data_IF_445170580985
#
_entry.id   IF_445170580985
#
_cell.length_a   1.000
_cell.length_b   1.000
_cell.length_c   1.000
_cell.angle_alpha   90.00
_cell.angle_beta   90.00
_cell.angle_gamma   90.00
#
_symmetry.space_group_name_H-M   'P 1'
#
loop_
_entity.id
_entity.type
_entity.pdbx_description
1 polymer ?
#
# COMPACT_ATOMS: atom_id res chain seq x y z
N UNK A 1 -0.99 10.24 -24.79
CA UNK A 1 -1.73 9.57 -24.31
C UNK A 1 -0.74 8.36 -23.29
N UNK A 2 -1.47 8.40 -21.47
CA UNK A 2 -0.55 8.11 -21.24
C UNK A 2 -0.58 6.53 -21.05
N UNK A 3 0.22 5.21 -21.11
CA UNK A 3 0.48 4.52 -21.34
C UNK A 3 0.61 3.12 -19.89
N UNK A 4 1.55 3.92 -19.15
CA UNK A 4 1.77 3.36 -17.66
C UNK A 4 1.37 4.19 -16.70
N UNK A 5 0.50 3.98 -15.57
CA UNK A 5 0.15 4.26 -14.48
C UNK A 5 0.99 4.82 -13.32
N UNK A 6 1.22 5.81 -12.96
CA UNK A 6 1.93 5.78 -11.99
C UNK A 6 1.45 5.50 -9.94
N UNK A 7 2.38 4.77 -9.16
CA UNK A 7 1.90 5.26 -8.42
C UNK A 7 3.13 5.42 -7.34
N UNK A 8 2.63 5.24 -6.11
CA UNK A 8 3.64 5.57 -5.04
C UNK A 8 2.98 4.94 -3.58
N UNK A 9 4.03 4.49 -2.80
CA UNK A 9 3.48 3.60 -1.68
C UNK A 9 4.52 4.05 -0.62
N UNK A 10 3.47 4.38 0.39
CA UNK A 10 3.95 5.16 1.24
C UNK A 10 4.42 4.47 2.61
N UNK A 11 5.54 3.90 3.17
CA UNK A 11 5.46 3.36 4.19
C UNK A 11 5.92 1.94 3.65
N UNK A 12 7.22 1.40 4.11
CA UNK A 12 8.11 0.33 3.43
C UNK A 12 8.42 -0.90 4.03
N UNK A 13 6.92 -1.18 4.54
CA UNK A 13 7.44 -2.79 5.56
C UNK A 13 7.14 -3.62 4.77
N UNK A 14 6.63 -4.83 5.15
CA UNK A 14 6.36 -6.01 4.40
C UNK A 14 5.23 -6.02 3.34
N UNK A 15 4.18 -5.51 3.91
CA UNK A 15 3.14 -5.22 2.88
C UNK A 15 3.87 -4.03 1.85
N UNK A 16 3.85 -2.89 2.13
CA UNK A 16 4.23 -2.27 1.21
C UNK A 16 5.18 -2.54 0.37
N UNK A 17 6.60 -3.19 0.50
CA UNK A 17 7.41 -3.45 -0.01
C UNK A 17 6.95 -4.70 -1.22
N UNK A 18 6.24 -5.34 -0.67
CA UNK A 18 5.72 -7.03 -1.92
C UNK A 18 5.15 -5.95 -2.37
N UNK A 19 3.81 -4.79 -2.46
CA UNK A 19 3.28 -4.46 -3.13
C UNK A 19 4.40 -3.54 -4.50
N UNK A 20 5.27 -2.71 -3.63
CA UNK A 20 6.13 -1.64 -4.66
C UNK A 20 6.54 -2.45 -5.51
N UNK A 21 7.78 -3.20 -4.84
CA UNK A 21 8.61 -4.65 -5.45
C UNK A 21 7.01 -5.48 -6.94
N UNK A 22 6.25 -6.16 -6.93
CA UNK A 22 5.43 -6.08 -7.73
C UNK A 22 4.76 -5.39 -9.01
N UNK A 23 4.40 -4.17 -8.31
CA UNK A 23 4.34 -3.30 -9.40
C UNK A 23 5.68 -3.11 -10.32
N UNK A 24 6.58 -2.63 -9.82
CA UNK A 24 7.95 -2.36 -10.62
C UNK A 24 8.42 -3.64 -11.50
N UNK A 25 7.96 -4.75 -10.68
CA UNK A 25 8.15 -6.00 -11.68
C UNK A 25 7.40 -6.07 -13.22
N UNK A 26 6.37 -5.24 -13.29
CA UNK A 26 4.96 -5.36 -14.04
C UNK A 26 5.42 -4.26 -14.74
N UNK A 27 6.22 -3.65 -14.75
CA UNK A 27 6.62 -1.96 -15.76
C UNK A 27 6.00 -1.25 -15.25
N UNK A 28 5.44 -0.89 -14.00
CA UNK A 28 5.04 0.62 -13.09
C UNK A 28 6.14 1.28 -12.94
N UNK A 29 5.96 2.94 -12.94
CA UNK A 29 6.28 3.63 -12.61
C UNK A 29 5.83 3.98 -10.79
N UNK A 30 6.88 3.23 -9.67
CA UNK A 30 6.65 3.40 -8.50
C UNK A 30 7.62 4.41 -7.94
N UNK A 31 7.31 5.30 -6.46
CA UNK A 31 8.34 6.21 -6.10
C UNK A 31 7.56 5.52 -4.51
N UNK A 32 8.50 4.90 -3.70
CA UNK A 32 8.28 4.11 -2.81
C UNK A 32 9.10 5.42 -1.70
N UNK A 33 8.51 5.84 -0.74
CA UNK A 33 8.47 6.30 0.42
C UNK A 33 8.32 6.09 1.35
N UNK A 34 9.37 6.19 2.49
CA UNK A 34 9.09 5.65 4.14
C UNK A 34 10.24 6.47 4.88
N UNK A 35 9.64 6.95 6.23
CA UNK A 35 10.65 7.89 6.92
C UNK A 35 11.95 7.55 7.52
N UNK A 36 12.08 6.52 7.99
CA UNK A 36 13.19 5.79 8.38
C UNK A 36 14.26 5.63 6.76
N UNK A 37 15.16 6.43 7.19
CA UNK A 37 16.74 6.13 6.21
C UNK A 37 16.97 4.88 5.90
N UNK A 38 16.93 4.34 6.86
CA UNK A 38 17.81 2.70 7.14
C UNK A 38 16.95 1.91 5.93
N UNK A 39 15.60 2.02 6.47
CA UNK A 39 14.29 1.31 5.05
C UNK A 39 14.58 1.64 3.84
N UNK A 40 14.55 3.25 4.02
CA UNK A 40 14.69 3.53 2.49
C UNK A 40 15.93 2.77 1.81
N UNK A 41 16.97 3.19 2.23
CA UNK A 41 18.45 2.30 2.08
C UNK A 41 18.52 1.16 1.59
N UNK A 42 18.17 0.04 2.50
CA UNK A 42 17.79 -1.33 2.27
C UNK A 42 16.89 -1.58 1.01
N UNK A 43 15.99 -0.84 0.94
CA UNK A 43 14.70 -0.58 -0.48
C UNK A 43 15.19 -0.28 -1.44
N UNK A 44 16.07 0.62 -1.77
CA UNK A 44 16.93 0.92 -2.89
C UNK A 44 17.91 -0.18 -3.36
N UNK A 45 17.93 -1.43 -3.01
CA UNK A 45 18.82 -2.38 -3.56
C UNK A 45 17.71 -3.22 -4.76
N UNK A 46 16.12 -2.90 -4.63
CA UNK A 46 15.30 -3.45 -5.26
C UNK A 46 14.17 -2.65 -6.18
N UNK A 47 14.35 -1.72 -5.54
CA UNK A 47 13.19 -0.36 -5.76
C UNK A 47 13.97 1.16 -6.18
N UNK A 48 13.69 0.83 -7.95
CA UNK A 48 14.69 2.15 -8.29
C UNK A 48 14.17 3.85 -7.65
N UNK A 49 12.91 3.68 -7.16
CA UNK A 49 12.79 5.49 -6.95
C UNK A 49 12.56 5.09 -5.43
N UNK A 50 13.31 5.09 -4.61
CA UNK A 50 13.00 5.26 -3.00
C UNK A 50 13.25 6.79 -2.41
N UNK A 51 12.10 7.22 -1.57
CA UNK A 51 12.86 8.56 -1.32
C UNK A 51 12.29 8.24 0.68
N UNK A 52 13.36 9.41 1.38
CA UNK A 52 13.15 9.54 2.72
C UNK A 52 12.04 10.42 2.68
N UNK A 53 11.54 10.02 3.78
CA UNK A 53 10.37 11.71 3.79
C UNK A 53 9.00 11.30 4.55
N UNK A 54 8.80 12.75 5.05
CA UNK A 54 7.36 12.53 6.39
C UNK A 54 6.04 12.71 5.22
N UNK A 55 5.44 11.85 4.98
CA UNK A 55 4.28 12.35 3.91
C UNK A 55 3.04 12.86 4.74
N UNK A 56 3.34 12.97 5.95
CA UNK A 56 2.64 13.59 7.08
C UNK A 56 2.38 15.03 6.82
N UNK A 57 3.65 15.53 6.25
CA UNK A 57 3.90 17.22 6.30
C UNK A 57 3.36 17.31 4.55
N UNK A 58 2.66 18.28 4.25
CA UNK A 58 1.61 18.51 3.12
C UNK A 58 2.98 19.31 2.49
N UNK A 59 3.78 19.66 2.60
CA UNK A 59 5.01 20.31 1.83
C UNK A 59 6.01 19.31 1.33
N UNK A 60 5.57 18.44 1.87
CA UNK A 60 6.50 17.00 1.59
C UNK A 60 5.48 16.34 -0.15
N UNK A 61 4.76 16.45 0.36
CA UNK A 61 3.54 16.12 -0.24
C UNK A 61 3.21 16.37 -1.94
N UNK A 62 3.35 18.11 -1.59
CA UNK A 62 3.46 18.95 -2.95
C UNK A 62 4.46 18.83 -3.47
N UNK A 63 6.01 18.86 -2.64
CA UNK A 63 6.81 18.75 -3.33
C UNK A 63 7.39 17.47 -3.84
N UNK A 64 7.06 16.97 -3.89
CA UNK A 64 6.80 15.47 -4.12
C UNK A 64 6.61 15.34 -5.76
N UNK A 65 5.51 15.87 -6.17
CA UNK A 65 4.74 15.82 -7.08
C UNK A 65 3.65 15.00 -6.57
N UNK A 66 3.33 14.76 -5.43
CA UNK A 66 2.27 13.54 -5.46
C UNK A 66 0.98 13.58 -5.97
N UNK A 67 -0.23 14.92 -6.43
CA UNK A 67 -0.94 15.13 -6.71
C UNK A 67 -1.30 14.37 -7.97
N UNK A 68 0.20 14.36 -8.72
CA UNK A 68 0.02 13.79 -10.41
C UNK A 68 0.21 12.29 -10.03
N UNK A 69 0.39 11.57 -8.69
CA UNK A 69 0.30 10.08 -9.22
C UNK A 69 -1.13 9.62 -9.18
N UNK A 70 -0.68 8.65 -9.85
CA UNK A 70 -2.27 8.07 -10.47
C UNK A 70 -3.10 7.14 -8.89
N UNK A 71 -1.96 6.88 -7.91
CA UNK A 71 -2.21 5.84 -7.09
C UNK A 71 -1.39 5.76 -5.87
N UNK A 72 -1.97 6.22 -4.96
CA UNK A 72 -1.15 6.32 -3.52
C UNK A 72 -1.67 5.28 -2.43
N UNK A 73 -0.62 4.31 -2.56
CA UNK A 73 -0.93 3.18 -1.27
C UNK A 73 -0.29 3.12 0.22
N UNK A 74 -1.23 3.71 0.75
CA UNK A 74 -0.82 4.58 2.39
C UNK A 74 -0.72 3.03 3.07
N UNK A 75 0.67 2.48 3.46
CA UNK A 75 0.78 1.08 4.21
C UNK A 75 1.62 1.12 5.76
N UNK A 76 0.99 2.33 6.26
CA UNK A 76 1.61 2.54 7.63
C UNK A 76 0.21 2.07 8.99
N UNK A 77 0.06 1.07 8.97
CA UNK A 77 -1.09 0.39 9.35
C UNK A 77 -0.57 0.14 11.50
N UNK A 78 0.65 0.68 11.43
CA UNK A 78 1.37 0.96 13.01
C UNK A 78 0.45 2.14 13.36
N UNK A 79 0.74 3.45 12.66
CA UNK A 79 0.45 4.44 13.02
C UNK A 79 -0.90 5.08 12.53
N UNK A 80 -1.91 5.20 13.15
CA UNK A 80 -3.30 5.41 12.28
C UNK A 80 -3.36 7.36 12.29
N UNK A 81 -2.81 7.89 12.57
CA UNK A 81 -2.76 9.61 12.99
C UNK A 81 -1.88 9.25 11.65
N UNK A 82 -0.71 9.11 11.37
CA UNK A 82 0.04 8.93 10.08
C UNK A 82 -0.89 8.80 8.95
N UNK A 83 -1.44 7.68 9.17
CA UNK A 83 -2.14 7.41 7.87
C UNK A 83 -3.61 8.14 7.90
N UNK A 84 -4.32 8.68 9.06
CA UNK A 84 -5.31 9.63 8.69
C UNK A 84 -4.97 10.92 7.67
N UNK A 85 -3.23 11.12 8.04
CA UNK A 85 -2.82 12.71 7.64
C UNK A 85 -2.13 12.21 6.11
N UNK A 86 -1.84 11.27 6.00
CA UNK A 86 -1.15 10.90 4.95
C UNK A 86 -3.10 10.96 4.04
N UNK A 87 -3.64 10.14 3.56
CA UNK A 87 -4.58 9.96 3.10
C UNK A 87 -5.36 11.54 3.25
N UNK A 88 -5.46 12.03 4.01
CA UNK A 88 -6.05 13.35 4.21
C UNK A 88 -5.50 14.25 2.91
N UNK A 89 -4.23 14.48 3.23
CA UNK A 89 -3.16 15.66 2.26
C UNK A 89 -3.16 14.84 0.82
N UNK A 90 -3.12 13.54 0.20
CA UNK A 90 -3.13 12.59 -0.96
C UNK A 90 -4.96 13.87 -1.42
N UNK A 91 -5.61 12.83 -0.68
CA UNK A 91 -7.05 13.62 -1.38
C UNK A 91 -7.12 15.32 -1.89
N UNK A 92 -6.83 15.86 -0.79
CA UNK A 92 -6.93 17.08 -1.20
C UNK A 92 -5.56 17.62 -2.10
N UNK A 93 -4.72 17.10 -2.36
CA UNK A 93 -3.58 17.31 -3.52
C UNK A 93 -4.04 16.77 -4.77
N UNK A 94 -5.14 16.14 -4.90
CA UNK A 94 -5.97 15.51 -6.03
C UNK A 94 -5.31 14.37 -6.44
N UNK A 95 -4.72 13.05 -5.48
CA UNK A 95 -4.71 11.71 -6.15
C UNK A 95 -6.33 11.34 -6.20
N UNK A 96 -6.27 10.66 -7.59
CA UNK A 96 -7.29 10.25 -7.88
C UNK A 96 -8.00 9.04 -7.08
N UNK A 97 -6.92 7.79 -6.39
CA UNK A 97 -7.24 6.69 -6.13
C UNK A 97 -6.19 6.70 -5.08
N UNK A 98 -6.71 6.82 -3.74
CA UNK A 98 -5.76 6.69 -2.38
C UNK A 98 -6.58 5.07 -1.51
N UNK A 99 -5.28 4.27 -1.42
CA UNK A 99 -5.53 2.75 -1.03
C UNK A 99 -5.05 2.81 0.23
N UNK A 100 -5.71 2.70 1.37
CA UNK A 100 -4.83 2.34 2.97
C UNK A 100 -4.89 0.77 3.46
N UNK A 101 -4.12 0.77 4.01
CA UNK A 101 -3.68 -0.30 4.48
C UNK A 101 -4.31 0.00 5.96
N UNK A 102 -5.11 -0.88 6.66
CA UNK A 102 -5.61 -1.15 8.11
C UNK A 102 -5.50 -2.46 8.91
N UNK A 103 -5.30 -2.27 10.23
CA UNK A 103 -5.07 -3.16 10.90
C UNK A 103 -6.17 -3.66 11.69
N UNK A 104 -7.08 -2.96 12.00
CA UNK A 104 -8.81 -4.00 12.94
C UNK A 104 -9.62 -2.89 11.31
N UNK A 105 -11.11 -3.14 12.19
CA UNK A 105 -12.37 -2.95 11.69
C UNK A 105 -12.26 -1.19 12.02
N UNK A 106 -12.27 -0.80 13.07
CA UNK A 106 -12.51 0.76 13.64
C UNK A 106 -11.40 1.20 12.60
N UNK A 107 -10.09 1.19 12.02
CA UNK A 107 -9.17 1.89 11.28
C UNK A 107 -9.44 1.60 10.25
N UNK A 108 -10.55 0.41 9.50
CA UNK A 108 -11.17 0.83 8.10
C UNK A 108 -12.10 1.76 8.05
N UNK A 109 -13.50 1.77 9.22
CA UNK A 109 -14.06 2.72 9.01
C UNK A 109 -13.57 4.13 9.05
N UNK A 110 -12.66 4.81 9.92
CA UNK A 110 -11.53 5.75 9.93
C UNK A 110 -11.02 6.35 8.90
N UNK A 111 -10.70 5.06 8.32
CA UNK A 111 -9.63 5.41 6.82
C UNK A 111 -11.02 5.85 5.67
N UNK A 112 -12.29 5.28 5.96
CA UNK A 112 -12.86 5.54 4.84
C UNK A 112 -13.36 6.54 4.81
N UNK A 113 -13.91 6.54 6.05
CA UNK A 113 -14.54 8.28 6.35
C UNK A 113 -13.55 9.83 6.27
N UNK A 114 -12.35 9.49 6.10
CA UNK A 114 -11.04 10.46 5.73
C UNK A 114 -11.23 10.48 4.14
N UNK A 115 -11.68 9.96 3.13
CA UNK A 115 -11.31 9.79 2.17
C UNK A 115 -10.75 8.67 1.36
N UNK A 116 -10.50 7.89 1.85
CA UNK A 116 -9.39 6.46 1.24
C UNK A 116 -10.67 5.74 0.59
N UNK A 117 -9.73 5.95 -0.91
CA UNK A 117 -11.21 4.91 -1.71
C UNK A 117 -11.40 3.71 -1.58
N UNK A 118 -10.35 3.20 -0.94
CA UNK A 118 -10.73 1.48 -0.68
C UNK A 118 -9.68 1.66 0.45
N UNK A 119 -10.08 0.56 1.59
CA UNK A 119 -9.08 0.00 2.54
C UNK A 119 -9.11 -1.19 2.07
N UNK A 120 -7.70 -1.95 2.66
CA UNK A 120 -7.50 -2.97 2.74
C UNK A 120 -7.16 -3.56 3.97
N UNK A 121 -7.42 -4.69 3.96
CA UNK A 121 -7.12 -5.40 5.57
C UNK A 121 -6.30 -6.95 5.35
N UNK A 122 -5.07 -6.69 4.47
CA UNK A 122 -4.72 -8.39 4.26
C UNK A 122 -4.84 -8.95 5.29
N UNK A 123 -4.64 -9.23 6.64
CA UNK A 123 -4.33 -10.13 7.73
C UNK A 123 -5.85 -10.76 7.47
N UNK A 124 -7.03 -10.19 7.58
CA UNK A 124 -8.04 -10.54 7.59
C UNK A 124 -8.76 -11.20 5.91
N UNK A 125 -8.26 -10.52 4.96
CA UNK A 125 -8.71 -10.85 3.82
C UNK A 125 -8.11 -12.55 3.52
N UNK A 126 -6.34 -12.13 3.89
CA UNK A 126 -5.85 -13.48 3.41
C UNK A 126 -6.57 -14.33 4.18
N UNK A 127 -6.40 -14.43 5.34
CA UNK A 127 -7.30 -15.46 6.55
C UNK A 127 -8.35 -16.22 6.14
N UNK A 128 -9.52 -15.20 5.73
CA UNK A 128 -10.82 -15.11 5.17
C UNK A 128 -10.80 -16.38 3.65
N UNK A 129 -10.17 -15.89 3.02
CA UNK A 129 -9.53 -16.74 1.91
C UNK A 129 -8.61 -18.21 1.70
N UNK A 130 -8.29 -18.03 2.79
CA UNK A 130 -7.62 -19.54 2.69
C UNK A 130 -8.72 -20.26 3.84
N UNK A 131 -9.38 -19.93 4.87
CA UNK A 131 -10.70 -21.01 5.25
C UNK A 131 -12.09 -20.89 4.13
N UNK A 132 -12.05 -19.84 3.05
CA UNK A 132 -13.06 -20.26 2.21
C UNK A 132 -12.38 -21.84 1.37
N UNK A 133 -11.13 -21.48 1.04
CA UNK A 133 -10.63 -22.07 0.07
C UNK A 133 -10.43 -23.94 0.97
N UNK A 134 -10.20 -24.19 2.10
CA UNK A 134 -9.75 -25.42 2.77
C UNK A 134 -11.60 -25.38 3.03
N UNK A 135 -12.94 -24.97 3.07
CA UNK A 135 -13.98 -25.29 3.05
C UNK A 135 -14.41 -25.88 1.63
N UNK A 136 -13.80 -25.13 0.79
CA UNK A 136 -15.20 -25.60 -1.05
C UNK A 136 -14.02 -26.13 -1.64
N UNK A 137 -13.03 -26.66 -1.03
CA UNK A 137 -12.38 -27.38 -2.24
C UNK A 137 -11.42 -28.47 -1.38
N UNK A 138 -12.10 -29.42 -0.43
CA UNK A 138 -11.33 -30.08 0.13
C UNK A 138 -10.68 -31.24 -0.41
N UNK A 139 -11.48 -31.83 -1.21
CA UNK A 139 -11.03 -32.35 -2.16
C UNK A 139 -9.51 -32.15 -3.21
N UNK A 140 -9.47 -30.96 -3.96
CA UNK A 140 -8.51 -30.62 -4.21
C UNK A 140 -7.53 -30.52 -3.61
N UNK A 141 -8.01 -29.94 -2.29
CA UNK A 141 -6.61 -29.70 -1.16
C UNK A 141 -6.00 -30.59 -0.96
N UNK A 142 -7.04 -32.12 -0.97
CA UNK A 142 -6.34 -32.84 -0.31
C UNK A 142 -5.06 -33.72 -1.49
N UNK A 143 -5.57 -33.12 -2.50
CA UNK A 143 -4.72 -33.36 -3.99
C UNK A 143 -3.23 -32.63 -3.93
N UNK A 144 -3.82 -31.84 -3.38
CA UNK A 144 -2.33 -30.60 -3.28
C UNK A 144 -1.60 -30.86 -2.09
N UNK A 145 -2.24 -31.45 -1.35
CA UNK A 145 -1.05 -31.60 0.16
C UNK A 145 -0.43 -33.30 -0.10
N UNK A 146 -1.04 -34.16 -1.10
CA UNK A 146 -0.90 -35.18 -1.72
C UNK A 146 0.47 -35.19 -2.66
N UNK A 147 0.77 -34.06 -3.13
CA UNK A 147 1.60 -33.83 -4.37
C UNK A 147 2.82 -33.18 -3.53
N UNK A 148 2.92 -32.75 -2.04
CA UNK A 148 4.19 -31.97 -1.30
C UNK A 148 4.66 -33.34 -0.05
#
# INVERSE_FOLDING_TARGET
>A
MKTKKTYAVFGLGRYGTAVAKELVENGMEVIAIDSEQKIVNDAAAYLPVCKCADVTDAEVISRLGIGNIDTVIVCMASNLEASVMAVTLCKEAGVKTVIAKCANEMQQKILLRVGADKVVFPENESGIRLAKNLLSSGFIDMISLSKD
#
